data_IF_332903898090
#
_entry.id   IF_332903898090
#
_cell.length_a   1.000
_cell.length_b   1.000
_cell.length_c   1.000
_cell.angle_alpha   90.00
_cell.angle_beta   90.00
_cell.angle_gamma   90.00
#
_symmetry.space_group_name_H-M   'P 1'
#
loop_
_entity.id
_entity.type
_entity.pdbx_description
1 polymer ?
#
# COMPACT_ATOMS: atom_id res chain seq x y z
N UNK A 1 -15.83 12.05 -27.73
CA UNK A 1 -15.88 10.90 -26.44
C UNK A 1 -16.94 10.09 -26.60
N UNK A 2 -16.22 8.59 -27.02
CA UNK A 2 -16.42 7.54 -27.42
C UNK A 2 -17.34 6.65 -25.61
N UNK A 3 -18.79 6.80 -26.17
CA UNK A 3 -19.40 6.17 -25.39
C UNK A 3 -18.93 4.87 -25.05
N UNK A 4 -18.55 4.06 -24.07
CA UNK A 4 -17.67 2.64 -23.49
C UNK A 4 -18.81 1.94 -23.27
N UNK A 5 -19.20 1.27 -24.39
CA UNK A 5 -20.41 0.40 -23.72
C UNK A 5 -20.67 -0.56 -23.12
N UNK A 6 -22.01 -1.18 -22.43
CA UNK A 6 -21.75 -1.28 -21.02
C UNK A 6 -20.91 -2.79 -20.62
N UNK A 7 -20.48 -3.39 -21.32
CA UNK A 7 -19.99 -4.82 -21.77
C UNK A 7 -18.84 -4.84 -22.06
N UNK A 8 -18.06 -3.65 -22.60
CA UNK A 8 -16.45 -3.07 -22.30
C UNK A 8 -16.29 -2.60 -20.99
N UNK A 9 -17.30 -2.07 -20.35
CA UNK A 9 -16.94 -1.75 -19.09
C UNK A 9 -16.53 -2.90 -18.13
N UNK A 10 -17.79 -3.96 -18.05
CA UNK A 10 -17.81 -5.04 -17.66
C UNK A 10 -16.74 -5.75 -17.64
N UNK A 11 -16.02 -6.06 -18.60
CA UNK A 11 -14.36 -6.91 -19.03
C UNK A 11 -13.39 -5.85 -18.34
N UNK A 12 -13.84 -4.97 -18.77
CA UNK A 12 -12.86 -3.97 -17.67
C UNK A 12 -12.16 -3.97 -16.52
N UNK A 13 -13.70 -4.20 -15.94
CA UNK A 13 -14.04 -4.40 -14.13
C UNK A 13 -13.48 -5.69 -13.74
N UNK A 14 -14.27 -6.69 -14.67
CA UNK A 14 -13.35 -8.11 -13.76
C UNK A 14 -11.78 -8.03 -14.42
N UNK A 15 -11.58 -7.47 -15.57
CA UNK A 15 -9.96 -7.59 -15.73
C UNK A 15 -9.53 -6.78 -14.62
N UNK A 16 -9.43 -5.80 -13.84
CA UNK A 16 -9.14 -5.19 -12.81
C UNK A 16 -9.40 -6.08 -11.30
N UNK A 17 -10.30 -6.71 -11.76
CA UNK A 17 -11.09 -7.09 -9.91
C UNK A 17 -9.83 -8.93 -9.95
N UNK A 18 -9.64 -9.20 -11.37
CA UNK A 18 -8.62 -10.38 -11.67
C UNK A 18 -7.16 -10.36 -10.97
N UNK A 19 -6.64 -9.10 -11.63
CA UNK A 19 -5.03 -8.41 -10.91
C UNK A 19 -5.42 -7.73 -9.73
N UNK A 20 -6.00 -7.49 -9.10
CA UNK A 20 -6.45 -7.18 -7.45
C UNK A 20 -6.65 -8.50 -6.65
N UNK A 21 -7.27 -9.66 -7.46
CA UNK A 21 -6.94 -11.04 -6.85
C UNK A 21 -5.97 -11.84 -6.78
N UNK A 22 -5.74 -11.49 -8.14
CA UNK A 22 -3.98 -12.29 -8.22
C UNK A 22 -2.62 -11.59 -7.17
N UNK A 23 -2.95 -10.19 -7.29
CA UNK A 23 -2.24 -9.48 -6.26
C UNK A 23 -1.63 -9.84 -5.03
N UNK A 24 -3.59 -10.17 -4.09
CA UNK A 24 -3.80 -10.57 -3.04
C UNK A 24 -2.72 -11.93 -2.72
N UNK A 25 -3.61 -12.75 -3.72
CA UNK A 25 -2.84 -14.34 -3.62
C UNK A 25 -0.96 -13.92 -3.89
N UNK A 26 -0.18 -13.53 -4.26
CA UNK A 26 0.60 -13.32 -4.28
C UNK A 26 1.37 -12.72 -3.23
N UNK A 27 1.20 -11.97 -2.69
CA UNK A 27 1.39 -11.13 -1.99
C UNK A 27 1.15 -11.99 -0.42
N UNK A 28 -0.03 -12.78 0.05
CA UNK A 28 -0.47 -13.91 0.88
C UNK A 28 0.59 -14.65 0.78
N UNK A 29 0.84 -15.54 -0.58
CA UNK A 29 1.62 -16.65 -0.83
C UNK A 29 3.10 -16.39 -0.56
N UNK A 30 3.30 -15.25 -1.01
CA UNK A 30 4.77 -14.48 -0.01
C UNK A 30 5.19 -14.97 0.97
N UNK A 31 4.13 -14.80 2.27
CA UNK A 31 4.46 -14.67 3.56
C UNK A 31 4.29 -16.26 4.20
N UNK A 32 3.65 -17.24 3.36
CA UNK A 32 3.52 -18.66 3.37
C UNK A 32 5.05 -19.53 3.35
N UNK A 33 5.89 -19.06 2.73
CA UNK A 33 7.06 -19.60 2.13
C UNK A 33 8.29 -19.40 3.29
N UNK A 34 8.66 -20.19 3.70
CA UNK A 34 9.28 -20.18 5.03
C UNK A 34 10.63 -19.89 4.13
N UNK A 35 11.49 -18.61 4.83
CA UNK A 35 12.26 -18.01 4.49
C UNK A 35 13.32 -18.16 5.79
N UNK A 36 14.72 -18.16 5.46
CA UNK A 36 15.62 -18.42 6.42
C UNK A 36 16.14 -17.29 6.90
N UNK A 37 16.14 -16.70 8.47
CA UNK A 37 16.63 -15.63 9.33
C UNK A 37 15.13 -14.57 9.69
N UNK A 38 15.09 -13.72 9.98
CA UNK A 38 14.45 -12.64 10.72
C UNK A 38 13.59 -12.12 9.65
N UNK A 39 14.28 -11.80 8.29
CA UNK A 39 14.34 -10.87 7.40
C UNK A 39 13.05 -11.11 6.32
N UNK A 40 11.94 -10.51 6.08
CA UNK A 40 10.81 -11.26 5.46
C UNK A 40 11.30 -10.76 3.67
N UNK A 41 12.31 -11.73 3.64
CA UNK A 41 12.50 -11.24 2.07
C UNK A 41 12.18 -11.47 1.04
N UNK A 42 11.36 -12.91 1.15
CA UNK A 42 9.95 -12.78 -0.18
C UNK A 42 8.93 -12.13 -0.03
N UNK A 43 7.98 -11.90 0.85
CA UNK A 43 7.29 -10.74 0.71
C UNK A 43 7.94 -8.91 0.86
N UNK A 44 9.09 -8.85 0.79
CA UNK A 44 9.49 -8.04 0.73
C UNK A 44 10.04 -7.85 -1.13
N UNK A 45 10.63 -8.61 -1.49
CA UNK A 45 10.27 -8.74 -3.41
C UNK A 45 9.30 -8.68 -3.82
N UNK A 46 8.17 -9.26 -3.24
CA UNK A 46 7.02 -9.18 -4.30
C UNK A 46 5.94 -8.17 -3.66
N UNK A 47 6.43 -7.52 -2.67
CA UNK A 47 6.19 -5.77 -2.54
C UNK A 47 6.58 -5.00 -3.56
N UNK A 48 8.17 -5.24 -3.86
CA UNK A 48 9.06 -4.46 -4.65
C UNK A 48 8.25 -4.48 -5.80
N UNK A 49 8.14 -6.19 -6.19
CA UNK A 49 7.20 -6.44 -7.82
C UNK A 49 6.17 -5.85 -7.95
N UNK A 50 5.24 -4.78 -6.77
CA UNK A 50 3.84 -4.79 -6.87
C UNK A 50 4.00 -3.06 -6.69
N UNK A 51 5.12 -2.58 -6.18
CA UNK A 51 5.34 -1.15 -6.27
C UNK A 51 5.72 -0.86 -7.97
N UNK A 52 6.96 -1.28 -8.58
CA UNK A 52 7.30 -1.47 -9.93
C UNK A 52 6.53 -1.68 -10.59
N UNK A 53 5.07 -3.14 -10.70
CA UNK A 53 3.79 -3.05 -11.36
C UNK A 53 3.30 -1.76 -11.47
N UNK A 54 2.45 -1.13 -10.15
CA UNK A 54 2.13 -0.16 -9.88
C UNK A 54 2.38 1.09 -10.96
N UNK A 55 3.84 1.53 -10.93
CA UNK A 55 4.76 2.34 -11.74
C UNK A 55 4.53 2.36 -13.13
N UNK A 56 4.93 0.98 -13.50
CA UNK A 56 4.73 1.01 -15.35
C UNK A 56 3.31 0.39 -15.55
N UNK A 57 1.91 0.23 -14.79
CA UNK A 57 0.95 0.44 -14.95
C UNK A 57 -0.12 1.51 -14.41
N UNK A 58 0.91 2.62 -14.48
CA UNK A 58 0.39 3.96 -13.65
C UNK A 58 -1.34 3.84 -13.87
N UNK A 59 -1.88 4.17 -12.58
CA UNK A 59 -3.51 4.55 -13.01
C UNK A 59 -3.70 6.11 -13.41
N UNK A 60 -2.98 6.38 -13.27
CA UNK A 60 -3.08 8.37 -12.90
C UNK A 60 -2.68 9.05 -13.90
N UNK A 61 -3.77 10.30 -14.80
CA UNK A 61 -3.28 11.51 -15.46
C UNK A 61 -2.36 11.93 -14.68
N UNK A 62 -0.48 11.81 -15.10
CA UNK A 62 0.22 12.21 -14.24
C UNK A 62 1.70 12.45 -15.33
N UNK A 63 2.45 13.27 -14.75
CA UNK A 63 3.90 13.61 -14.90
C UNK A 63 4.48 12.47 -14.94
N UNK A 64 5.67 12.09 -15.24
CA UNK A 64 7.17 11.66 -15.13
C UNK A 64 7.24 11.43 -13.74
N UNK A 65 7.23 12.93 -13.13
CA UNK A 65 7.85 13.07 -12.19
C UNK A 65 7.27 12.44 -10.62
N UNK A 66 5.43 12.65 -10.91
CA UNK A 66 5.04 11.92 -10.19
C UNK A 66 4.99 9.97 -9.82
N UNK A 67 5.49 9.81 -11.16
CA UNK A 67 5.69 8.22 -11.23
C UNK A 67 7.27 7.96 -10.50
N UNK A 68 8.01 8.93 -10.72
CA UNK A 68 9.33 8.88 -10.05
C UNK A 68 9.31 9.43 -8.47
N UNK A 69 8.72 10.11 -8.00
CA UNK A 69 8.34 10.58 -6.54
C UNK A 69 7.66 9.50 -5.87
N UNK A 70 6.87 8.99 -6.22
CA UNK A 70 5.88 7.53 -5.79
C UNK A 70 6.77 5.92 -5.77
N UNK A 71 7.63 6.05 -6.54
CA UNK A 71 8.60 5.10 -6.75
C UNK A 71 9.82 5.69 -5.60
N UNK A 72 9.77 6.46 -5.30
CA UNK A 72 11.11 7.03 -4.66
C UNK A 72 10.12 6.48 -2.95
N UNK A 73 9.25 7.27 -2.65
CA UNK A 73 9.01 7.10 -1.30
C UNK A 73 8.17 5.52 -1.17
N UNK A 74 8.00 4.71 -1.98
CA UNK A 74 7.57 3.43 -1.65
C UNK A 74 8.66 2.30 -1.51
N UNK A 75 10.28 2.57 -2.44
CA UNK A 75 11.32 2.31 -2.30
C UNK A 75 11.94 2.67 -1.10
N UNK A 76 11.84 4.20 -0.34
CA UNK A 76 12.20 4.37 1.08
C UNK A 76 11.30 3.78 1.77
N UNK A 77 9.97 3.62 1.63
CA UNK A 77 9.23 3.03 2.81
C UNK A 77 9.42 1.12 3.03
N UNK A 78 10.02 0.63 2.18
CA UNK A 78 10.36 -0.64 1.93
C UNK A 78 11.68 -0.83 2.81
N UNK A 79 13.16 0.32 2.82
CA UNK A 79 13.84 -0.06 3.29
C UNK A 79 13.25 -0.04 4.99
N UNK A 80 12.70 1.24 5.21
CA UNK A 80 12.38 0.95 6.72
C UNK A 80 11.52 -0.53 7.05
N UNK A 81 11.31 -1.26 6.17
CA UNK A 81 11.37 -2.53 6.78
C UNK A 81 12.31 -3.30 7.66
N UNK A 82 13.37 -3.10 7.10
CA UNK A 82 14.88 -4.13 7.81
C UNK A 82 15.22 -2.90 8.63
N UNK A 83 15.32 -1.58 8.14
CA UNK A 83 15.89 -0.82 8.65
C UNK A 83 15.53 0.03 9.25
N UNK A 84 15.44 0.11 11.04
CA UNK A 84 15.04 0.56 11.80
C UNK A 84 15.03 2.22 11.58
N UNK A 85 13.59 2.91 12.26
CA UNK A 85 13.88 4.31 12.54
C UNK A 85 14.51 4.81 13.74
N UNK A 86 15.08 5.64 13.55
CA UNK A 86 15.76 6.50 14.63
C UNK A 86 15.22 7.01 15.44
N UNK A 87 15.11 6.33 16.83
CA UNK A 87 14.30 6.53 18.37
C UNK A 87 14.83 6.53 19.45
N UNK A 88 14.79 7.38 20.34
CA UNK A 88 15.89 7.02 21.49
C UNK A 88 14.81 6.67 22.38
N UNK A 89 14.13 6.26 22.49
CA UNK A 89 12.80 5.68 23.66
C UNK A 89 11.45 5.38 22.64
N UNK A 90 11.58 4.47 23.35
CA UNK A 90 10.73 2.80 22.61
C UNK A 90 9.72 2.45 23.56
N UNK A 91 8.85 2.43 23.88
CA UNK A 91 7.66 1.98 24.73
C UNK A 91 8.18 0.85 25.07
N UNK A 92 7.69 -0.02 25.95
CA UNK A 92 8.02 -1.21 26.39
C UNK A 92 7.24 -2.64 25.56
N UNK A 93 6.20 -1.99 25.40
CA UNK A 93 4.72 -2.98 24.68
C UNK A 93 5.40 -2.64 23.16
N UNK A 94 6.26 -2.06 23.07
CA UNK A 94 6.60 -1.79 21.01
C UNK A 94 8.20 -2.60 21.15
N UNK A 95 8.85 -2.97 22.01
CA UNK A 95 10.53 -3.87 22.38
C UNK A 95 10.13 -5.17 21.91
N UNK A 96 11.32 -5.51 21.43
CA UNK A 96 11.26 -7.15 21.11
C UNK A 96 12.01 -7.46 22.29
N UNK A 97 12.41 -8.86 22.66
CA UNK A 97 12.63 -9.71 23.88
C UNK A 97 14.06 -9.48 23.65
N UNK A 98 15.05 -8.84 22.60
CA UNK A 98 15.88 -8.78 22.77
C UNK A 98 16.39 -6.99 22.88
N UNK A 99 15.36 -6.59 23.13
CA UNK A 99 15.49 -5.48 23.34
C UNK A 99 15.47 -4.41 22.06
N UNK A 100 15.37 -4.76 20.92
CA UNK A 100 15.28 -4.19 19.51
C UNK A 100 13.59 -4.04 19.31
N UNK A 101 13.52 -2.47 18.33
CA UNK A 101 12.83 -2.26 18.15
C UNK A 101 11.54 -2.86 17.29
N UNK A 102 10.23 -2.99 17.17
CA UNK A 102 9.41 -4.19 16.36
C UNK A 102 9.02 -3.40 15.04
N UNK A 103 9.61 -4.33 14.35
CA UNK A 103 9.49 -3.74 12.70
C UNK A 103 8.16 -3.12 12.32
N UNK A 104 7.33 -3.10 12.52
CA UNK A 104 6.15 -2.69 12.03
C UNK A 104 5.82 -1.50 13.00
N UNK A 105 6.31 -1.22 14.29
CA UNK A 105 6.26 0.12 14.86
C UNK A 105 7.27 1.36 14.19
N UNK A 106 8.51 0.83 14.44
CA UNK A 106 9.85 1.25 13.77
C UNK A 106 9.24 1.41 12.33
N UNK A 107 8.71 1.02 11.31
CA UNK A 107 8.18 1.48 9.75
C UNK A 107 6.76 2.35 9.79
N UNK A 108 6.02 2.08 10.99
CA UNK A 108 4.44 3.13 11.39
C UNK A 108 5.25 4.66 11.59
N UNK A 109 6.17 4.61 11.84
CA UNK A 109 7.33 6.41 12.67
C UNK A 109 7.34 6.95 11.18
N UNK A 110 8.41 5.87 10.35
CA UNK A 110 8.74 7.04 9.28
C UNK A 110 7.70 7.07 8.19
N UNK A 111 6.33 6.00 8.07
CA UNK A 111 5.50 6.06 7.57
C UNK A 111 4.46 7.52 7.78
N UNK A 112 4.48 8.14 8.94
CA UNK A 112 3.79 9.26 9.58
C UNK A 112 5.09 10.47 9.14
N UNK A 113 6.55 10.09 9.28
CA UNK A 113 7.40 11.11 8.62
C UNK A 113 6.66 11.24 7.13
N UNK A 114 7.30 10.34 6.20
CA UNK A 114 6.86 10.07 5.28
C UNK A 114 5.85 10.75 4.60
N UNK A 115 4.55 10.21 5.19
CA UNK A 115 3.19 10.89 4.57
C UNK A 115 3.45 12.52 5.01
N UNK A 116 4.15 13.16 5.97
CA UNK A 116 4.09 14.11 5.84
C UNK A 116 5.00 15.01 4.97
N UNK A 117 6.27 14.62 4.70
CA UNK A 117 7.10 14.78 3.65
C UNK A 117 6.15 14.85 2.35
N UNK A 118 5.50 13.71 1.92
CA UNK A 118 4.65 13.35 0.92
C UNK A 118 4.13 14.41 0.49
N UNK A 119 3.19 15.17 1.68
CA UNK A 119 2.03 16.22 1.70
C UNK A 119 2.75 17.24 1.04
N UNK A 120 3.48 17.70 2.07
CA UNK A 120 4.18 18.92 1.82
C UNK A 120 5.16 19.10 0.43
N UNK A 121 5.68 17.85 -0.14
CA UNK A 121 6.19 18.31 -1.88
C UNK A 121 5.33 17.79 -2.49
N UNK A 122 4.14 17.43 -2.13
CA UNK A 122 2.86 17.45 -3.48
C UNK A 122 2.45 18.60 -3.13
N UNK A 123 2.28 19.26 -2.28
CA UNK A 123 1.86 20.69 -1.98
C UNK A 123 2.57 22.22 -2.18
N UNK A 124 4.19 21.86 -2.15
CA UNK A 124 5.00 22.65 -2.70
C UNK A 124 5.24 22.92 -3.95
N UNK A 125 5.19 21.73 -5.14
CA UNK A 125 5.35 21.24 -6.06
C UNK A 125 4.18 22.14 -6.67
N UNK A 126 3.01 22.13 -5.99
CA UNK A 126 1.76 22.56 -7.05
C UNK A 126 2.14 24.39 -6.91
N UNK A 127 2.27 24.81 -5.54
CA UNK A 127 2.59 26.32 -5.42
C UNK A 127 3.57 26.78 -6.53
N UNK A 128 4.22 25.56 -6.59
CA UNK A 128 5.44 26.33 -7.70
C UNK A 128 5.26 26.23 -9.10
N UNK A 129 4.00 25.54 -9.46
CA UNK A 129 3.51 25.91 -10.98
C UNK A 129 2.94 27.36 -11.21
N UNK A 130 3.41 28.20 -11.99
CA UNK A 130 2.88 29.24 -12.97
C UNK A 130 1.59 29.33 -13.65
N UNK A 131 0.89 28.05 -13.87
CA UNK A 131 -0.72 28.19 -14.29
C UNK A 131 -1.20 27.00 -13.06
N UNK A 132 -2.41 27.90 -12.34
CA UNK A 132 -3.03 26.75 -11.52
C UNK A 132 -4.50 25.81 -11.75
N UNK A 133 -4.48 25.45 -13.01
CA UNK A 133 -5.66 24.60 -13.55
C UNK A 133 -5.28 23.37 -12.90
N UNK A 134 -6.36 22.82 -12.66
CA UNK A 134 -6.45 21.71 -12.33
C UNK A 134 -5.72 21.41 -10.93
N UNK A 135 -5.37 22.11 -9.50
CA UNK A 135 -4.40 21.60 -9.02
C UNK A 135 -5.20 20.58 -7.80
N UNK A 136 -6.68 20.83 -7.73
CA UNK A 136 -7.11 19.64 -6.80
C UNK A 136 -7.24 18.28 -7.29
N UNK A 137 -7.06 18.13 -8.84
CA UNK A 137 -7.07 16.51 -9.33
C UNK A 137 -5.34 16.37 -9.49
N UNK A 138 -4.42 17.30 -9.53
CA UNK A 138 -2.72 16.85 -9.58
C UNK A 138 -2.80 16.50 -8.09
N UNK A 139 -3.08 17.19 -7.39
CA UNK A 139 -2.71 16.92 -5.45
C UNK A 139 -3.54 15.47 -5.31
N UNK A 140 -4.91 15.20 -5.58
CA UNK A 140 -4.84 13.92 -5.32
C UNK A 140 -4.70 12.92 -5.92
N UNK A 141 -3.98 13.01 -7.26
CA UNK A 141 -2.68 11.81 -7.36
C UNK A 141 -1.82 11.33 -7.29
N UNK A 142 -0.92 12.41 -6.89
CA UNK A 142 -0.02 12.35 -6.51
C UNK A 142 0.46 12.26 -5.09
N UNK A 143 -1.22 12.44 -4.07
CA UNK A 143 -0.64 11.83 -2.46
C UNK A 143 -1.48 10.56 -2.86
N UNK A 144 -2.66 10.23 -4.01
CA UNK A 144 -3.85 8.59 -3.59
C UNK A 144 -1.85 7.58 -4.05
N UNK A 145 -1.41 7.93 -4.87
CA UNK A 145 0.06 7.27 -5.58
C UNK A 145 0.90 6.34 -4.54
N UNK A 146 1.55 8.25 -3.98
CA UNK A 146 2.18 8.12 -2.77
C UNK A 146 1.56 7.25 -1.59
N UNK A 147 0.81 7.25 -1.08
CA UNK A 147 0.21 6.67 -0.18
C UNK A 147 0.09 5.02 -0.51
N UNK A 148 -0.90 5.06 -1.25
CA UNK A 148 -0.26 3.52 -2.12
C UNK A 148 1.00 3.19 -2.12
N UNK A 149 2.04 4.02 -2.63
CA UNK A 149 3.29 3.04 -2.76
C UNK A 149 3.55 3.30 -1.43
N UNK A 150 3.62 3.93 -0.51
CA UNK A 150 4.23 3.75 0.90
C UNK A 150 3.72 2.60 1.80
N UNK A 151 2.00 2.34 1.89
CA UNK A 151 1.33 1.64 2.17
C UNK A 151 1.78 -0.04 1.92
N UNK A 152 2.48 -0.07 0.70
CA UNK A 152 2.58 -1.22 -0.21
C UNK A 152 3.72 -2.38 1.10
N UNK A 153 4.41 -1.80 1.50
CA UNK A 153 5.75 -2.11 2.32
C UNK A 153 4.79 -2.91 3.70
N UNK A 154 3.54 -2.65 4.21
CA UNK A 154 3.03 -3.11 5.65
C UNK A 154 2.58 -4.66 4.83
N UNK A 155 3.08 -5.58 3.80
CA UNK A 155 2.25 -6.44 3.61
C UNK A 155 3.27 -7.50 4.01
N UNK A 156 4.76 -6.63 4.19
CA UNK A 156 5.78 -7.40 4.66
C UNK A 156 5.87 -7.75 6.44
N UNK A 157 5.04 -7.01 7.00
CA UNK A 157 4.20 -7.45 8.23
C UNK A 157 2.69 -8.22 8.84
N UNK A 158 2.69 -9.26 7.46
CA UNK A 158 1.50 -10.04 7.22
C UNK A 158 2.05 -11.62 8.17
N UNK A 159 3.49 -12.20 7.81
CA UNK A 159 3.77 -13.19 8.78
C UNK A 159 3.60 -12.78 10.24
N UNK A 160 4.05 -11.43 10.79
CA UNK A 160 3.95 -11.04 12.03
C UNK A 160 2.46 -11.30 12.54
N UNK A 161 1.56 -10.61 11.70
CA UNK A 161 0.05 -10.68 11.77
C UNK A 161 -0.79 -12.10 12.09
N UNK A 162 -0.04 -12.91 11.27
CA UNK A 162 -0.96 -13.95 10.96
C UNK A 162 -0.44 -14.76 12.10
N UNK A 163 1.03 -14.82 13.01
CA UNK A 163 1.11 -15.38 13.84
C UNK A 163 0.77 -14.87 15.26
N UNK A 164 0.11 -13.86 15.03
CA UNK A 164 -0.53 -12.71 16.49
C UNK A 164 -2.30 -14.00 16.26
N UNK A 165 -2.64 -13.78 14.85
CA UNK A 165 -3.98 -13.83 14.60
C UNK A 165 -4.20 -15.77 15.14
N UNK A 166 -3.05 -16.46 14.81
CA UNK A 166 -3.17 -18.40 15.35
C UNK A 166 -3.25 -18.14 16.88
N UNK A 167 -2.56 -17.76 17.71
CA UNK A 167 -3.24 -17.12 19.09
C UNK A 167 -4.73 -17.61 19.53
N UNK A 168 -5.21 -17.44 18.38
CA UNK A 168 -6.72 -17.46 18.26
C UNK A 168 -7.73 -16.52 19.62
N UNK A 169 -7.29 -16.27 19.50
CA UNK A 169 -8.33 -14.83 20.57
C UNK A 169 -9.08 -13.72 19.70
N UNK A 170 -10.32 -13.55 20.88
CA UNK A 170 -11.64 -13.31 20.26
C UNK A 170 -11.35 -11.62 19.66
N UNK A 171 -9.86 -10.77 20.06
CA UNK A 171 -9.58 -9.09 19.40
C UNK A 171 -8.90 -9.89 18.18
N UNK A 172 -8.26 -11.38 17.63
CA UNK A 172 -7.42 -11.26 16.31
C UNK A 172 -8.76 -11.88 15.28
N UNK A 173 -9.61 -12.89 16.06
CA UNK A 173 -10.90 -13.32 14.89
C UNK A 173 -11.48 -11.59 14.28
N UNK A 174 -11.68 -10.54 15.48
CA UNK A 174 -12.22 -9.49 15.07
C UNK A 174 -11.80 -8.83 13.83
N UNK A 175 -10.08 -8.89 14.38
CA UNK A 175 -9.30 -7.99 13.10
C UNK A 175 -9.10 -8.79 11.73
N UNK A 176 -9.34 -9.95 11.97
CA UNK A 176 -9.66 -11.19 10.48
C UNK A 176 -10.63 -10.56 10.16
N UNK A 177 -11.77 -10.52 10.52
CA UNK A 177 -13.10 -10.05 9.94
C UNK A 177 -13.08 -8.73 9.47
N UNK A 178 -12.14 -7.28 9.67
CA UNK A 178 -12.50 -6.40 9.88
C UNK A 178 -11.80 -6.23 8.75
N UNK A 179 -10.55 -7.00 8.20
CA UNK A 179 -9.64 -7.14 7.09
C UNK A 179 -10.27 -7.33 5.80
N UNK A 180 -11.26 -8.70 6.16
CA UNK A 180 -11.91 -9.51 5.19
C UNK A 180 -12.92 -8.26 4.32
N UNK A 181 -13.60 -7.54 5.09
CA UNK A 181 -14.93 -6.08 5.35
C UNK A 181 -13.87 -5.40 4.63
N UNK A 182 -12.80 -4.94 5.22
CA UNK A 182 -12.42 -3.54 4.36
C UNK A 182 -11.66 -4.23 3.05
N UNK A 183 -10.89 -5.49 2.55
CA UNK A 183 -10.16 -5.78 1.35
C UNK A 183 -11.78 -6.07 0.54
N UNK A 184 -12.93 -6.39 0.84
CA UNK A 184 -13.71 -6.19 0.19
C UNK A 184 -14.63 -5.12 0.01
N UNK A 185 -14.68 -3.85 0.87
CA UNK A 185 -14.93 -2.79 0.79
C UNK A 185 -13.98 -2.07 -0.49
N UNK A 186 -13.12 -2.22 -0.46
CA UNK A 186 -11.35 -1.99 -1.44
C UNK A 186 -11.87 -2.32 -3.22
N UNK A 187 -12.58 -3.96 -3.03
CA UNK A 187 -12.84 -3.82 -4.30
C UNK A 187 -13.78 -3.66 -4.88
N UNK A 188 -15.01 -3.19 -3.97
CA UNK A 188 -15.97 -2.46 -4.78
C UNK A 188 -15.70 -1.35 -4.75
N UNK A 189 -15.12 -0.45 -3.83
CA UNK A 189 -14.28 0.67 -4.09
C UNK A 189 -13.45 0.78 -5.58
N UNK A 190 -12.93 0.15 -5.99
CA UNK A 190 -12.26 -0.25 -7.05
C UNK A 190 -12.67 -0.42 -8.57
N UNK A 191 -14.12 -1.16 -8.60
CA UNK A 191 -14.87 -1.00 -9.45
C UNK A 191 -15.50 0.74 -9.78
N UNK A 192 -15.59 1.21 -8.78
CA UNK A 192 -16.12 2.87 -9.17
C UNK A 192 -14.74 3.25 -9.26
N UNK A 193 -13.99 3.70 -8.89
CA UNK A 193 -11.75 3.99 -9.66
C UNK A 193 -11.70 3.74 -10.93
N UNK A 194 -11.94 2.28 -11.66
CA UNK A 194 -11.58 1.77 -12.95
C UNK A 194 -12.52 2.60 -13.78
N UNK A 195 -13.86 2.47 -13.44
CA UNK A 195 -15.23 3.23 -14.44
C UNK A 195 -14.88 5.06 -14.49
N UNK A 196 -14.33 5.41 -13.37
CA UNK A 196 -14.02 7.38 -13.47
C UNK A 196 -12.50 7.54 -14.00
N UNK A 197 -11.50 6.58 -14.15
CA UNK A 197 -10.60 6.07 -14.43
C UNK A 197 -10.00 6.70 -15.33
N UNK A 198 -9.09 8.44 -15.31
CA UNK A 198 -8.86 8.84 -16.97
C UNK A 198 -7.34 9.12 -16.76
N UNK A 199 -6.87 7.76 -16.88
CA UNK A 199 -5.24 7.02 -17.27
C UNK A 199 -4.82 7.93 -18.30
N UNK A 200 -3.34 8.22 -18.48
CA UNK A 200 -2.54 8.39 -19.68
C UNK A 200 -2.77 7.65 -21.14
N UNK A 201 -3.24 8.43 -22.06
CA UNK A 201 -3.64 7.77 -23.27
C UNK A 201 -2.32 6.69 -23.42
N UNK A 202 -1.06 7.08 -23.29
CA UNK A 202 -0.03 5.86 -23.53
C UNK A 202 0.42 5.21 -22.73
N UNK A 203 -0.68 4.66 -21.65
CA UNK A 203 -0.66 3.20 -20.97
C UNK A 203 -1.44 2.37 -21.44
N UNK A 204 -0.98 1.40 -21.66
CA UNK A 204 -1.67 0.34 -22.44
C UNK A 204 -2.79 -0.16 -21.28
N UNK A 205 -2.44 -0.77 -20.09
CA UNK A 205 -3.08 -1.15 -19.10
C UNK A 205 -3.35 -1.10 -17.84
N UNK A 206 -3.78 0.18 -17.91
CA UNK A 206 -3.63 1.07 -16.27
C UNK A 206 -4.98 0.81 -15.29
N UNK A 207 -5.85 -0.20 -15.56
CA UNK A 207 -6.35 -1.07 -14.69
C UNK A 207 -6.06 -2.02 -14.00
N UNK A 208 -4.55 -1.86 -14.70
CA UNK A 208 -3.53 -3.25 -13.18
C UNK A 208 -3.41 -2.09 -12.06
N UNK A 209 -2.85 -1.29 -12.39
CA UNK A 209 -2.66 -0.07 -11.22
C UNK A 209 -3.52 0.31 -10.56
N UNK A 210 -5.31 0.71 -10.99
CA UNK A 210 -6.07 1.24 -10.45
C UNK A 210 -6.48 -0.12 -9.34
N UNK A 211 -6.47 -1.51 -9.99
CA UNK A 211 -6.61 -2.66 -9.30
C UNK A 211 -5.54 -2.91 -8.16
N UNK A 212 -4.27 -2.58 -8.17
CA UNK A 212 -3.19 -2.74 -7.03
C UNK A 212 -3.53 -1.93 -6.31
N UNK A 213 -3.68 -0.71 -6.70
CA UNK A 213 -4.18 0.40 -5.51
C UNK A 213 -4.75 0.38 -4.02
N UNK A 214 -5.81 -0.64 -4.29
CA UNK A 214 -6.46 -0.78 -2.80
C UNK A 214 -5.47 -2.22 -2.03
N UNK A 215 -5.08 -3.07 -2.98
CA UNK A 215 -4.26 -4.21 -2.65
C UNK A 215 -3.20 -3.38 -1.62
N UNK A 216 -2.31 -2.51 -2.19
CA UNK A 216 -1.49 -1.73 -1.37
C UNK A 216 -1.57 -1.49 -0.74
N UNK A 217 -3.32 -0.37 -0.56
CA UNK A 217 -3.52 0.37 0.49
C UNK A 217 -3.69 -0.46 2.13
N UNK A 218 -4.17 -1.94 1.54
CA UNK A 218 -4.11 -2.95 2.75
C UNK A 218 -3.23 -3.10 3.49
N UNK A 219 -1.98 -2.65 2.99
CA UNK A 219 -0.88 -2.58 3.35
C UNK A 219 -0.64 -1.82 5.07
N UNK A 220 -1.47 -0.79 4.99
CA UNK A 220 -1.46 0.15 6.24
C UNK A 220 -2.09 -0.56 7.14
N UNK A 221 -3.35 -1.11 6.73
CA UNK A 221 -4.33 -1.94 7.69
C UNK A 221 -3.50 -3.31 8.50
N UNK A 222 -2.61 -3.94 7.27
CA UNK A 222 -2.11 -4.87 8.43
C UNK A 222 -0.66 -4.24 9.23
N UNK A 223 -0.50 -3.53 8.75
CA UNK A 223 1.17 -2.90 10.09
C UNK A 223 -0.39 -2.22 11.08
N UNK A 224 -0.85 -1.32 11.02
CA UNK A 224 -1.92 -1.10 11.86
C UNK A 224 -2.78 -1.86 12.86
N UNK A 225 -3.13 -3.24 12.13
CA UNK A 225 -3.81 -4.72 13.07
C UNK A 225 -2.72 -4.91 13.76
N UNK A 226 -1.38 -5.40 13.24
CA UNK A 226 -0.41 -5.77 14.15
C UNK A 226 -0.01 -5.14 15.23
N UNK A 227 -0.22 -3.68 15.16
CA UNK A 227 0.35 -2.67 16.42
C UNK A 227 -0.82 -2.86 17.42
N UNK A 228 -2.39 -2.77 16.78
CA UNK A 228 -3.00 -2.86 17.98
C UNK A 228 -3.23 -4.24 18.52
N UNK A 229 -2.95 -5.02 17.99
CA UNK A 229 -2.79 -6.55 18.47
C UNK A 229 -1.94 -6.95 19.53
N UNK A 230 -0.68 -6.15 19.06
CA UNK A 230 0.57 -6.13 19.89
C UNK A 230 0.43 -6.06 20.95
N UNK A 231 -0.24 -4.43 20.95
CA UNK A 231 -0.64 -4.09 22.74
C UNK A 231 -1.81 -4.84 23.36
N UNK A 232 -2.96 -5.30 22.59
CA UNK A 232 -4.00 -6.08 22.85
C UNK A 232 -3.60 -7.92 23.46
N UNK A 233 -2.41 -8.34 22.83
CA UNK A 233 -2.30 -9.72 23.08
C UNK A 233 -0.67 -9.63 23.85
N UNK A 234 0.21 -8.67 23.52
CA UNK A 234 1.41 -8.61 24.04
C UNK A 234 1.53 -8.88 25.82
#
# INVERSE_FOLDING_TARGET
MTEITQEGWKNKALSMLLAQLTSYVLLIAATVIPSPGTVPIIPLIIAALTLAAFVVFWPFRGSILDRIVTLVFGAISLIFVIVPFPTSEVPPDQTAADGSVLPWYSWALAMGLLLVVLVVFSFGRQMAREKREHLIRALSHAVTSGVAALAVAGWCFLPDLGAMLAKGTVAGTVALIILIVLGLALAVASTLWVRDADPDPDIRYPWIGTGLMPVMLMGVTIAATALVLGRIIG
#
